data_IF_454360142606
#
_entry.id   IF_454360142606
#
_cell.length_a   1.000
_cell.length_b   1.000
_cell.length_c   1.000
_cell.angle_alpha   90.00
_cell.angle_beta   90.00
_cell.angle_gamma   90.00
#
_symmetry.space_group_name_H-M   'P 1'
#
loop_
_entity.id
_entity.type
_entity.pdbx_description
1 polymer ?
#
# COMPACT_ATOMS: atom_id res chain seq x y z
N UNK A 1 -6.84 7.02 -10.81
CA UNK A 1 -7.80 7.52 -11.63
C UNK A 1 -8.15 7.43 -12.26
N UNK A 2 -9.98 6.40 -12.07
CA UNK A 2 -10.39 5.86 -13.19
C UNK A 2 -11.70 7.03 -14.11
N UNK A 3 -11.40 7.27 -15.42
CA UNK A 3 -12.01 8.34 -16.38
C UNK A 3 -13.23 8.33 -16.48
N UNK A 4 -14.08 8.67 -17.00
CA UNK A 4 -15.72 8.32 -16.89
C UNK A 4 -15.38 8.11 -18.83
N UNK A 5 -16.11 7.00 -18.61
CA UNK A 5 -16.42 6.99 -20.67
C UNK A 5 -16.91 8.32 -21.85
N UNK A 6 -15.78 8.59 -22.53
CA UNK A 6 -16.84 9.80 -23.49
C UNK A 6 -15.83 11.60 -22.98
N UNK A 7 -15.06 11.31 -22.05
CA UNK A 7 -13.86 12.53 -22.04
C UNK A 7 -12.89 12.35 -23.12
N UNK A 8 -12.80 13.74 -23.72
CA UNK A 8 -11.80 13.83 -24.90
C UNK A 8 -10.38 13.45 -24.02
N UNK A 9 -9.97 12.59 -24.09
CA UNK A 9 -8.29 12.00 -24.24
C UNK A 9 -7.43 13.00 -23.53
N UNK A 10 -6.81 12.23 -22.44
CA UNK A 10 -5.84 13.10 -21.50
C UNK A 10 -4.46 12.97 -22.28
N UNK A 11 -3.78 13.67 -21.60
CA UNK A 11 -2.19 13.80 -22.09
C UNK A 11 -2.06 12.40 -23.49
N UNK A 12 -1.95 12.92 -24.61
CA UNK A 12 -1.27 11.76 -25.51
C UNK A 12 0.02 11.01 -25.13
N UNK A 13 0.24 9.85 -25.72
CA UNK A 13 1.30 8.76 -24.96
C UNK A 13 2.22 9.48 -25.34
N UNK A 14 2.44 10.09 -26.41
CA UNK A 14 3.72 10.68 -27.20
C UNK A 14 4.12 12.01 -26.33
N UNK A 15 2.97 12.87 -25.07
CA UNK A 15 3.86 13.47 -24.60
C UNK A 15 3.75 12.63 -23.54
N UNK A 16 3.59 12.08 -22.75
CA UNK A 16 3.95 11.40 -21.43
C UNK A 16 5.93 11.42 -21.57
N UNK A 17 6.03 11.90 -20.72
CA UNK A 17 7.98 11.92 -20.17
C UNK A 17 7.93 10.30 -19.65
N UNK A 18 8.53 9.80 -20.27
CA UNK A 18 9.04 8.63 -20.00
C UNK A 18 9.83 8.72 -18.64
N UNK A 19 9.74 8.27 -17.57
CA UNK A 19 10.05 7.75 -16.18
C UNK A 19 11.45 7.43 -15.86
N UNK A 20 12.83 8.24 -16.45
CA UNK A 20 13.70 7.80 -15.79
C UNK A 20 13.97 8.20 -14.75
N UNK A 21 15.43 7.49 -14.05
CA UNK A 21 15.67 8.00 -12.73
C UNK A 21 16.50 9.81 -12.44
N UNK A 22 17.09 9.53 -13.83
CA UNK A 22 17.65 11.41 -14.29
C UNK A 22 16.59 12.59 -13.65
N UNK A 23 15.72 12.09 -14.56
CA UNK A 23 14.23 13.15 -15.19
C UNK A 23 13.91 13.09 -13.42
N UNK A 24 13.47 12.41 -12.90
CA UNK A 24 13.33 12.52 -11.74
C UNK A 24 14.20 13.11 -10.90
N UNK A 25 15.44 13.37 -10.54
CA UNK A 25 16.48 14.16 -10.01
C UNK A 25 16.13 15.34 -10.53
N UNK A 26 15.93 15.72 -11.83
CA UNK A 26 16.18 17.26 -12.72
C UNK A 26 14.59 17.85 -11.94
N UNK A 27 13.51 17.01 -12.20
CA UNK A 27 12.37 17.44 -11.60
C UNK A 27 12.54 17.37 -9.98
N UNK A 28 12.92 17.35 -9.14
CA UNK A 28 13.28 17.68 -7.59
C UNK A 28 14.13 18.59 -7.41
N UNK A 29 15.64 18.89 -7.82
CA UNK A 29 16.16 20.10 -8.38
C UNK A 29 15.12 21.02 -8.64
N UNK A 30 14.22 21.16 -9.91
CA UNK A 30 13.42 22.45 -10.18
C UNK A 30 12.69 22.56 -9.06
N UNK A 31 12.28 21.76 -8.21
CA UNK A 31 11.21 21.84 -7.00
C UNK A 31 11.99 22.19 -5.75
N UNK A 32 13.84 22.55 -5.67
CA UNK A 32 13.88 22.47 -4.49
C UNK A 32 14.44 24.42 -4.65
N UNK A 33 14.48 24.68 -6.10
CA UNK A 33 14.87 25.69 -6.45
C UNK A 33 13.52 26.42 -6.34
N UNK A 34 12.36 26.21 -6.24
CA UNK A 34 11.11 27.40 -5.81
C UNK A 34 10.35 27.22 -4.86
N UNK A 35 9.91 28.06 -4.57
CA UNK A 35 8.84 28.07 -2.67
C UNK A 35 7.75 29.24 -2.98
N UNK A 36 6.78 28.56 -2.62
CA UNK A 36 5.40 29.19 -2.72
C UNK A 36 4.65 28.52 -3.89
N UNK A 37 3.81 29.25 -4.33
CA UNK A 37 2.44 29.01 -5.08
C UNK A 37 2.66 28.55 -6.92
N UNK A 38 4.50 28.96 -6.68
CA UNK A 38 4.71 28.64 -8.13
C UNK A 38 5.25 27.19 -7.67
N UNK A 39 6.16 26.64 -7.00
CA UNK A 39 6.67 25.02 -6.10
C UNK A 39 5.17 24.53 -6.63
N UNK A 40 3.99 24.60 -5.54
CA UNK A 40 3.05 23.99 -5.61
C UNK A 40 2.14 23.27 -7.01
N UNK A 41 2.22 24.92 -7.98
CA UNK A 41 2.14 24.90 -9.51
C UNK A 41 2.57 23.74 -9.88
N UNK A 42 4.02 23.73 -9.79
CA UNK A 42 4.99 22.86 -10.49
C UNK A 42 5.51 20.94 -9.89
N UNK A 43 4.92 21.50 -8.83
CA UNK A 43 4.28 20.05 -7.81
C UNK A 43 3.49 18.84 -8.79
N UNK A 44 2.26 20.06 -8.67
CA UNK A 44 1.25 19.49 -9.22
C UNK A 44 1.01 19.34 -10.93
N UNK A 45 1.68 19.51 -11.59
CA UNK A 45 2.22 19.40 -12.94
C UNK A 45 3.05 18.09 -13.34
N UNK A 46 4.05 18.14 -11.97
CA UNK A 46 4.97 16.68 -12.22
C UNK A 46 4.47 16.13 -11.67
N UNK A 47 3.14 15.49 -10.83
CA UNK A 47 2.25 14.53 -9.47
C UNK A 47 3.57 14.46 -8.43
N UNK A 48 4.22 15.60 -8.73
CA UNK A 48 5.65 14.89 -7.23
C UNK A 48 5.84 16.25 -5.87
N UNK A 49 5.39 15.77 -5.26
CA UNK A 49 5.88 16.48 -3.97
C UNK A 49 7.03 17.15 -3.76
N UNK A 50 7.94 16.11 -3.52
CA UNK A 50 9.74 16.06 -2.90
C UNK A 50 10.31 15.41 -3.40
N UNK A 51 11.49 15.25 -2.96
CA UNK A 51 12.54 14.39 -3.29
C UNK A 51 12.69 13.24 -2.59
N UNK A 52 12.25 12.04 -2.66
CA UNK A 52 12.30 10.98 -1.73
C UNK A 52 13.92 10.45 -0.91
N UNK A 53 14.33 9.87 0.42
CA UNK A 53 15.13 9.93 0.55
C UNK A 53 16.16 9.08 -0.10
N UNK A 54 15.39 7.89 -0.82
CA UNK A 54 15.96 7.08 -1.50
C UNK A 54 16.69 7.18 -3.00
N UNK A 55 16.45 8.48 -3.23
CA UNK A 55 17.02 9.66 -4.17
C UNK A 55 18.97 9.46 -4.23
N UNK A 56 18.63 9.29 -2.86
CA UNK A 56 20.15 9.62 -2.14
C UNK A 56 20.79 8.30 -2.26
N UNK A 57 20.25 6.95 -2.55
CA UNK A 57 21.07 6.20 -2.99
C UNK A 57 21.52 5.69 -3.85
N UNK A 58 22.55 5.73 -4.65
CA UNK A 58 23.33 4.87 -6.07
C UNK A 58 22.57 3.89 -6.35
N UNK A 59 22.56 2.93 -5.29
CA UNK A 59 21.83 1.71 -5.82
C UNK A 59 20.15 1.26 -6.16
N UNK A 60 19.15 2.76 -6.29
CA UNK A 60 18.14 2.54 -6.72
C UNK A 60 17.75 3.37 -7.33
N UNK A 61 17.32 3.06 -8.74
CA UNK A 61 16.67 3.43 -9.91
C UNK A 61 15.26 4.13 -9.17
N UNK A 62 14.69 5.62 -9.54
CA UNK A 62 13.89 5.82 -9.03
C UNK A 62 12.55 5.14 -10.23
N UNK A 63 12.74 5.49 -11.41
CA UNK A 63 11.80 4.91 -12.78
C UNK A 63 11.48 3.69 -12.05
N UNK A 64 12.40 2.67 -11.45
CA UNK A 64 11.90 0.93 -11.49
C UNK A 64 11.87 0.60 -9.95
N UNK A 65 12.30 1.16 -8.85
CA UNK A 65 12.16 0.66 -7.61
C UNK A 65 10.91 0.46 -6.99
N UNK A 66 10.07 1.03 -7.66
CA UNK A 66 8.84 0.52 -6.92
C UNK A 66 7.67 0.11 -8.10
N UNK A 67 6.93 -0.63 -8.27
CA UNK A 67 5.79 -0.93 -9.13
C UNK A 67 4.35 -0.48 -9.03
N UNK A 68 4.08 -0.19 -10.31
CA UNK A 68 3.00 0.97 -10.64
C UNK A 68 2.11 0.85 -9.36
N UNK A 69 1.62 1.98 -8.96
CA UNK A 69 0.58 2.19 -8.43
C UNK A 69 0.59 0.83 -7.10
N UNK A 70 1.56 0.09 -6.12
CA UNK A 70 1.62 -1.08 -4.99
C UNK A 70 0.85 -0.34 -4.09
N UNK A 71 0.75 1.02 -3.42
CA UNK A 71 0.08 1.34 -2.40
C UNK A 71 -1.27 1.07 -2.45
N UNK A 72 -2.13 1.38 -3.87
CA UNK A 72 -3.28 2.01 -3.93
C UNK A 72 -3.97 0.50 -5.01
N UNK A 73 -3.59 -0.39 -5.52
CA UNK A 73 -3.48 -1.55 -6.22
C UNK A 73 -3.19 -2.54 -5.49
N UNK A 74 -2.16 -2.69 -4.75
CA UNK A 74 -1.54 -3.76 -3.68
C UNK A 74 -2.71 -3.39 -1.94
N UNK A 75 -1.80 -2.98 -1.46
CA UNK A 75 -2.60 -2.38 0.03
C UNK A 75 -3.59 -1.89 0.14
N UNK A 76 -3.85 -0.72 -0.59
CA UNK A 76 -5.17 -0.66 -0.34
C UNK A 76 -7.05 -1.40 -1.04
N UNK A 77 -6.51 -2.24 -2.38
CA UNK A 77 -7.48 -3.35 -2.46
C UNK A 77 -7.36 -4.65 -2.13
N UNK A 78 -6.12 -5.03 -2.90
CA UNK A 78 -5.96 -6.17 -2.68
C UNK A 78 -5.58 -6.71 -1.37
N UNK A 79 -5.08 -5.96 -0.40
CA UNK A 79 -4.95 -6.89 0.63
C UNK A 79 -6.52 -7.05 1.58
N UNK A 80 -7.56 -5.99 1.59
CA UNK A 80 -8.44 -6.04 2.44
C UNK A 80 -9.37 -7.03 1.76
N UNK A 81 -9.56 -7.29 0.49
CA UNK A 81 -10.09 -8.42 -0.35
C UNK A 81 -9.61 -9.58 0.86
N UNK A 82 -8.09 -10.00 0.17
CA UNK A 82 -7.46 -10.74 0.90
C UNK A 82 -7.66 -11.33 2.74
N UNK A 83 -8.36 -10.04 3.47
CA UNK A 83 -8.86 -10.25 5.16
C UNK A 83 -10.19 -10.45 5.08
N UNK A 84 -11.18 -9.98 3.75
CA UNK A 84 -12.39 -10.82 3.46
C UNK A 84 -12.41 -12.16 2.85
N UNK A 85 -11.44 -12.60 2.55
CA UNK A 85 -11.64 -13.94 2.01
C UNK A 85 -11.09 -14.65 3.25
N UNK A 86 -10.09 -14.65 4.06
CA UNK A 86 -9.64 -15.35 4.85
C UNK A 86 -10.73 -15.04 6.31
N UNK A 87 -11.57 -14.51 6.54
CA UNK A 87 -13.00 -14.16 7.17
C UNK A 87 -13.64 -14.56 6.85
N UNK A 88 -14.17 -14.99 5.84
CA UNK A 88 -15.54 -15.24 4.54
C UNK A 88 -16.22 -14.23 4.32
N UNK A 89 -15.89 -13.32 4.19
CA UNK A 89 -16.91 -11.72 4.08
C UNK A 89 -16.62 -11.60 3.05
N UNK A 90 -15.73 -12.09 1.71
CA UNK A 90 -15.71 -11.84 0.36
C UNK A 90 -16.78 -12.44 -0.33
N UNK A 91 -17.47 -11.14 -0.59
CA UNK A 91 -19.01 -11.23 -1.79
C UNK A 91 -19.83 -12.24 -1.24
N UNK A 92 -20.36 -13.16 -0.46
CA UNK A 92 -21.00 -14.11 -0.09
C UNK A 92 -20.36 -14.89 -0.95
N UNK A 93 -19.58 -15.41 -1.06
CA UNK A 93 -18.71 -16.25 -1.58
C UNK A 93 -17.91 -17.64 -0.26
N UNK A 94 -18.20 -18.39 -0.09
CA UNK A 94 -17.49 -19.38 0.66
C UNK A 94 -16.32 -19.75 0.24
N UNK A 95 -15.64 -20.38 1.07
CA UNK A 95 -14.18 -21.21 0.98
C UNK A 95 -14.38 -22.10 0.04
N UNK A 96 -14.95 -22.43 -1.13
CA UNK A 96 -15.63 -23.91 -1.77
C UNK A 96 -14.90 -25.15 -1.63
N UNK A 97 -14.19 -25.67 -1.76
CA UNK A 97 -12.76 -26.73 -1.75
C UNK A 97 -11.79 -26.45 -0.70
N UNK A 98 -11.41 -25.09 -0.73
CA UNK A 98 -10.35 -24.66 -0.02
C UNK A 98 -10.60 -24.45 1.81
N UNK A 99 -9.63 -24.46 2.13
CA UNK A 99 -9.79 -24.56 3.98
C UNK A 99 -8.83 -23.13 4.33
N UNK A 100 -8.79 -22.02 3.90
CA UNK A 100 -8.64 -20.91 3.92
C UNK A 100 -9.05 -19.76 4.71
N UNK A 101 -10.88 -19.90 5.16
CA UNK A 101 -11.28 -19.46 6.45
C UNK A 101 -10.60 -19.67 7.71
N UNK A 102 -10.29 -18.42 8.29
CA UNK A 102 -9.87 -18.15 10.00
C UNK A 102 -11.40 -18.78 10.82
N UNK A 103 -11.32 -19.22 11.82
CA UNK A 103 -12.47 -19.29 12.51
C UNK A 103 -12.33 -17.83 13.39
N UNK A 104 -13.45 -17.81 13.50
CA UNK A 104 -13.78 -16.18 14.02
C UNK A 104 -13.07 -15.60 15.00
N UNK A 105 -13.01 -15.98 16.18
CA UNK A 105 -12.46 -16.58 17.44
C UNK A 105 -11.15 -16.11 17.17
N UNK A 106 -10.14 -16.68 15.79
CA UNK A 106 -8.99 -16.31 15.87
C UNK A 106 -8.65 -14.92 15.25
N UNK A 107 -9.51 -14.54 14.55
CA UNK A 107 -9.69 -13.32 13.85
C UNK A 107 -9.29 -12.23 14.95
N UNK A 108 -10.56 -12.52 16.11
CA UNK A 108 -10.51 -11.60 17.17
C UNK A 108 -9.57 -11.17 17.82
N UNK A 109 -9.13 -12.88 18.10
CA UNK A 109 -7.66 -12.41 18.54
C UNK A 109 -6.70 -11.96 17.66
N UNK A 110 -6.64 -11.79 16.68
CA UNK A 110 -5.66 -11.85 16.20
C UNK A 110 -5.88 -9.36 15.69
N UNK A 111 -7.13 -9.52 15.70
CA UNK A 111 -7.38 -8.21 15.88
C UNK A 111 -6.38 -7.58 17.31
N UNK A 112 -6.80 -8.03 18.48
CA UNK A 112 -6.38 -7.62 19.88
C UNK A 112 -4.80 -7.38 19.60
N UNK A 113 -4.44 -8.66 19.49
CA UNK A 113 -2.83 -8.67 19.01
C UNK A 113 -2.08 -7.82 18.65
N UNK A 114 -2.55 -7.25 16.91
CA UNK A 114 -2.52 -6.69 16.68
C UNK A 114 -2.13 -4.76 16.97
N UNK A 115 -3.89 -4.52 17.75
CA UNK A 115 -3.37 -3.75 18.70
C UNK A 115 -2.60 -3.03 19.82
N UNK A 116 -2.26 -4.33 20.47
CA UNK A 116 -1.16 -4.22 21.38
C UNK A 116 0.25 -4.18 20.41
N UNK A 117 0.18 -4.74 19.34
CA UNK A 117 1.57 -4.72 19.14
C UNK A 117 1.68 -3.49 19.10
N UNK A 118 0.89 -2.55 18.11
CA UNK A 118 0.46 -1.52 17.75
C UNK A 118 0.92 -0.15 18.49
N UNK A 119 0.72 -0.27 19.62
CA UNK A 119 0.88 -0.02 21.16
C UNK A 119 2.47 -0.02 21.14
N UNK A 120 3.17 -0.69 20.66
CA UNK A 120 4.54 -0.95 21.15
C UNK A 120 5.19 -0.39 19.79
N UNK A 121 4.73 -0.26 18.91
CA UNK A 121 5.54 0.35 17.61
C UNK A 121 5.54 1.46 17.63
N UNK A 122 7.41 2.32 17.69
CA UNK A 122 7.28 3.62 17.63
C UNK A 122 6.31 4.40 16.68
N UNK A 123 5.76 5.60 16.62
CA UNK A 123 4.98 6.05 15.73
C UNK A 123 5.69 6.83 14.17
N UNK A 124 7.46 6.69 14.77
CA UNK A 124 8.32 6.80 13.31
C UNK A 124 7.90 5.76 12.50
N UNK A 125 7.66 4.57 12.36
CA UNK A 125 7.73 3.41 11.61
C UNK A 125 6.34 3.03 11.17
N UNK A 126 4.99 3.72 11.79
CA UNK A 126 3.62 3.27 11.33
C UNK A 126 2.95 4.40 12.14
N UNK A 127 1.91 5.09 11.86
CA UNK A 127 0.69 5.93 12.11
C UNK A 127 0.04 4.46 13.23
N UNK A 128 -0.87 4.68 14.16
CA UNK A 128 -1.84 3.98 15.17
C UNK A 128 -2.76 3.01 14.15
N UNK A 129 -2.05 1.40 14.75
CA UNK A 129 -2.51 0.40 14.47
C UNK A 129 -3.61 0.12 14.98
N UNK A 130 -4.93 0.19 14.76
CA UNK A 130 -6.01 -0.09 16.07
C UNK A 130 -6.38 -1.89 15.29
N UNK A 131 -7.21 -2.23 16.06
CA UNK A 131 -7.53 -3.50 15.97
C UNK A 131 -8.10 -3.68 14.74
N UNK A 132 -7.64 -4.40 13.99
CA UNK A 132 -7.91 -5.12 12.76
C UNK A 132 -8.81 -5.64 12.15
N UNK A 133 -9.69 -6.55 13.30
CA UNK A 133 -10.80 -6.90 12.96
C UNK A 133 -12.16 -6.63 13.58
N UNK A 134 -11.78 -5.33 14.77
CA UNK A 134 -13.26 -4.47 14.35
C UNK A 134 -13.09 -3.30 13.88
N UNK A 135 -11.92 -2.45 13.87
CA UNK A 135 -11.78 -1.16 13.33
C UNK A 135 -10.81 -0.66 11.75
N UNK A 136 -11.36 -2.02 11.57
CA UNK A 136 -10.29 -2.14 9.99
C UNK A 136 -10.66 -0.87 8.80
N UNK A 137 -12.22 -0.46 9.31
CA UNK A 137 -12.13 0.95 8.60
C UNK A 137 -11.37 2.11 8.64
N UNK A 138 -10.46 1.73 9.77
CA UNK A 138 -9.05 2.96 10.20
C UNK A 138 -8.15 2.77 9.48
N UNK A 139 -8.26 1.69 8.50
CA UNK A 139 -6.87 1.22 7.94
C UNK A 139 -6.74 1.79 6.58
N UNK A 140 -5.61 2.91 6.20
CA UNK A 140 -4.93 3.22 4.96
C UNK A 140 -4.34 2.32 4.61
N UNK A 141 -4.04 2.49 3.00
CA UNK A 141 -2.37 1.86 2.52
C UNK A 141 -1.68 1.60 3.42
N UNK A 142 -0.80 2.84 4.27
CA UNK A 142 0.18 2.64 4.83
C UNK A 142 -0.02 1.79 6.35
N UNK A 143 -1.09 1.05 7.05
CA UNK A 143 -1.20 0.62 7.73
C UNK A 143 -1.18 -0.67 7.24
N UNK A 144 -2.29 -0.97 6.30
CA UNK A 144 -2.19 -2.64 5.44
C UNK A 144 -0.87 -2.64 5.01
N UNK A 145 0.04 -2.17 4.37
CA UNK A 145 1.61 -2.46 4.36
C UNK A 145 2.49 -2.70 5.00
N UNK A 146 2.26 -2.01 6.28
CA UNK A 146 2.95 -2.13 7.53
C UNK A 146 2.82 -3.82 8.24
N UNK A 147 1.16 -3.99 8.55
CA UNK A 147 0.54 -4.59 9.23
C UNK A 147 1.48 -6.25 8.28
N UNK A 148 0.77 -6.09 6.71
CA UNK A 148 1.05 -7.07 5.74
C UNK A 148 2.45 -7.37 5.98
N UNK A 149 3.21 -6.59 6.12
CA UNK A 149 4.73 -6.70 6.05
C UNK A 149 5.06 -7.68 7.13
N UNK A 150 4.76 -7.03 8.55
CA UNK A 150 5.65 -7.40 9.53
C UNK A 150 5.17 -8.17 10.27
N UNK A 151 2.99 -7.69 10.49
CA UNK A 151 2.58 -8.26 11.47
C UNK A 151 1.69 -9.55 10.76
N UNK A 152 1.60 -9.68 9.96
CA UNK A 152 1.01 -10.91 9.25
C UNK A 152 1.37 -12.04 9.02
N UNK A 153 3.07 -12.13 8.81
CA UNK A 153 3.94 -13.32 8.86
C UNK A 153 3.78 -14.13 10.39
N UNK A 154 3.64 -13.29 11.24
CA UNK A 154 3.82 -13.50 12.63
C UNK A 154 2.55 -14.29 13.36
N UNK A 155 1.35 -13.39 12.92
CA UNK A 155 0.17 -13.06 13.34
C UNK A 155 -0.77 -14.48 12.45
N UNK A 156 0.04 -14.44 11.68
CA UNK A 156 -1.31 -15.72 10.64
C UNK A 156 -0.35 -17.34 11.24
N UNK A 157 0.72 -16.93 11.36
CA UNK A 157 2.04 -18.27 11.70
C UNK A 157 0.59 -19.41 12.52
N UNK A 158 0.94 -21.09 11.54
CA UNK A 158 0.21 -21.68 12.30
C UNK A 158 -1.54 -21.62 12.62
N UNK A 159 -1.77 -20.53 11.86
CA UNK A 159 -3.69 -20.01 11.93
C UNK A 159 -4.05 -20.16 10.48
N UNK A 160 -3.19 -19.56 9.56
CA UNK A 160 -3.72 -19.75 7.86
C UNK A 160 -2.85 -21.38 7.83
N UNK A 161 -4.29 -21.71 6.45
CA UNK A 161 -3.85 -23.57 6.73
C UNK A 161 -2.72 -23.29 5.13
N UNK A 162 -1.66 -23.69 5.38
CA UNK A 162 -1.02 -24.27 4.17
C UNK A 162 -1.47 -24.56 2.85
N UNK A 163 -1.76 -24.02 1.43
CA UNK A 163 -0.73 -23.55 1.09
C UNK A 163 -1.05 -21.89 1.16
N UNK A 164 -2.20 -21.44 1.82
CA UNK A 164 -2.33 -20.27 1.64
C UNK A 164 -2.22 -18.91 2.80
N UNK A 165 -1.03 -19.37 3.25
CA UNK A 165 0.01 -18.69 4.37
C UNK A 165 1.45 -18.50 3.84
N UNK A 166 2.02 -19.21 2.95
CA UNK A 166 3.28 -19.41 1.73
C UNK A 166 2.73 -18.24 1.14
N UNK A 167 3.73 -16.83 1.45
CA UNK A 167 3.89 -15.69 0.23
C UNK A 167 4.93 -16.15 -0.69
N UNK A 168 5.50 -16.77 -0.48
CA UNK A 168 7.17 -17.30 -1.10
C UNK A 168 7.32 -18.20 -2.09
N UNK A 169 6.90 -18.80 -3.06
CA UNK A 169 7.63 -19.55 -4.25
C UNK A 169 8.64 -18.70 -4.86
#
# INVERSE_FOLDING_TARGET
>A
MLTRPGAAHGIPPELLLPRHHHLFLEHYRLLEELDGPRRAALAQDLGTNSRPIFARLKSIDLGTCAPYDLMHLFFENLVPNMIAHWTGKFKQLDQGTGNYELAAGVWDEIGELTAQAGALIPYRFVGTLPDIAKDQSLYKAEAYLFWWQYLRPILLKDRLNQPYYECYA
#
